data_IF_414639599231
#
_entry.id   IF_414639599231
#
_cell.length_a   1.000
_cell.length_b   1.000
_cell.length_c   1.000
_cell.angle_alpha   90.00
_cell.angle_beta   90.00
_cell.angle_gamma   90.00
#
_symmetry.space_group_name_H-M   'P 1'
#
loop_
_entity.id
_entity.type
_entity.pdbx_description
1 polymer ?
#
# COMPACT_ATOMS: atom_id res chain seq x y z
N UNK A 1 -15.73 -18.04 -12.02
CA UNK A 1 -14.93 -17.00 -11.48
C UNK A 1 -14.73 -16.00 -11.19
N UNK A 2 -15.00 -14.53 -10.04
CA UNK A 2 -14.94 -13.32 -10.37
C UNK A 2 -13.09 -13.10 -10.67
N UNK A 3 -13.18 -12.49 -12.10
CA UNK A 3 -12.05 -11.87 -12.56
C UNK A 3 -11.03 -11.07 -10.88
N UNK A 4 -9.76 -11.75 -10.88
CA UNK A 4 -9.03 -10.84 -9.43
C UNK A 4 -8.84 -9.90 -10.03
N UNK A 5 -8.92 -8.88 -9.45
CA UNK A 5 -8.22 -7.22 -9.55
C UNK A 5 -6.96 -7.51 -10.02
N UNK A 6 -6.97 -7.10 -11.08
CA UNK A 6 -5.27 -7.00 -11.38
C UNK A 6 -4.15 -6.22 -10.46
N UNK A 7 -4.86 -5.42 -9.75
CA UNK A 7 -4.06 -4.53 -8.86
C UNK A 7 -3.80 -5.42 -7.33
N UNK A 8 -4.84 -6.92 -7.41
CA UNK A 8 -5.00 -7.26 -6.42
C UNK A 8 -3.48 -8.52 -6.55
N UNK A 9 -4.03 -9.54 -7.64
CA UNK A 9 -2.90 -9.72 -7.36
C UNK A 9 -1.40 -9.45 -7.58
N UNK A 10 -1.15 -7.81 -8.27
CA UNK A 10 0.34 -7.98 -7.87
C UNK A 10 0.63 -7.45 -6.34
N UNK A 11 0.12 -6.82 -6.13
CA UNK A 11 0.02 -6.99 -4.32
C UNK A 11 0.16 -7.93 -3.77
N UNK A 12 -0.73 -9.08 -3.98
CA UNK A 12 -0.37 -10.69 -3.14
C UNK A 12 0.78 -10.86 -3.70
N UNK A 13 1.15 -11.02 -4.94
CA UNK A 13 2.60 -11.30 -5.40
C UNK A 13 3.83 -10.82 -4.56
N UNK A 14 3.84 -9.63 -4.89
CA UNK A 14 4.91 -8.66 -4.12
C UNK A 14 4.81 -9.01 -2.94
N UNK A 15 3.71 -8.95 -2.15
CA UNK A 15 3.79 -9.65 -1.25
C UNK A 15 4.67 -10.56 -0.76
N UNK A 16 4.37 -11.82 -1.52
CA UNK A 16 4.59 -13.07 -1.29
C UNK A 16 6.51 -12.91 -1.75
N UNK A 17 6.45 -12.24 -2.88
CA UNK A 17 8.18 -12.00 -2.80
C UNK A 17 9.03 -11.16 -1.62
N UNK A 18 8.33 -10.34 -1.00
CA UNK A 18 9.34 -9.89 -0.09
C UNK A 18 8.94 -10.49 1.20
N UNK A 19 8.27 -11.37 1.66
CA UNK A 19 7.88 -12.43 2.42
C UNK A 19 9.13 -13.19 2.83
N UNK A 20 9.49 -13.99 1.74
CA UNK A 20 10.57 -14.50 1.00
C UNK A 20 11.63 -13.99 1.16
N UNK A 21 11.83 -12.37 0.72
CA UNK A 21 12.92 -12.09 0.81
C UNK A 21 13.40 -11.86 2.64
N UNK A 22 12.50 -11.36 3.36
CA UNK A 22 12.49 -11.15 4.39
C UNK A 22 12.89 -12.48 5.45
N UNK A 23 12.51 -13.45 4.71
CA UNK A 23 13.53 -14.70 5.68
C UNK A 23 14.65 -15.13 5.08
N UNK A 24 15.20 -14.35 4.21
CA UNK A 24 16.37 -14.45 4.20
C UNK A 24 17.37 -13.64 4.22
N UNK A 25 16.66 -12.74 4.91
CA UNK A 25 17.57 -11.52 5.79
C UNK A 25 17.91 -12.27 7.51
N UNK A 26 19.10 -12.04 7.43
CA UNK A 26 19.52 -12.57 9.36
C UNK A 26 18.87 -11.14 10.09
N UNK A 27 18.83 -9.94 9.57
CA UNK A 27 18.52 -8.80 10.45
C UNK A 27 16.64 -9.17 10.64
N UNK A 28 16.35 -9.58 10.46
CA UNK A 28 14.39 -9.27 10.22
C UNK A 28 14.49 -10.88 11.37
N UNK A 29 14.02 -10.10 12.46
CA UNK A 29 13.45 -10.64 13.81
C UNK A 29 11.79 -10.60 14.25
N UNK A 30 11.42 -10.88 15.11
CA UNK A 30 10.12 -10.81 15.93
C UNK A 30 9.40 -9.22 15.84
N UNK A 31 10.36 -8.40 15.99
CA UNK A 31 9.74 -6.93 16.27
C UNK A 31 10.18 -6.01 14.46
N UNK A 32 10.93 -6.56 14.11
CA UNK A 32 10.71 -6.15 12.70
C UNK A 32 9.60 -6.71 11.45
N UNK A 33 8.71 -7.91 12.12
CA UNK A 33 8.12 -8.79 11.56
C UNK A 33 6.81 -8.12 11.83
N UNK A 34 6.54 -7.48 12.94
CA UNK A 34 5.78 -6.75 13.62
C UNK A 34 5.23 -5.16 13.07
N UNK A 35 6.75 -4.54 12.83
CA UNK A 35 6.93 -3.59 12.06
C UNK A 35 6.34 -3.23 10.63
N UNK A 36 6.82 -4.42 9.48
CA UNK A 36 6.27 -5.09 8.58
C UNK A 36 4.57 -5.25 8.20
N UNK A 37 4.37 -6.09 8.67
CA UNK A 37 2.59 -6.20 9.23
C UNK A 37 2.19 -4.69 9.49
N UNK A 38 2.78 -4.05 10.54
CA UNK A 38 2.38 -2.72 10.64
C UNK A 38 2.17 -1.80 9.45
N UNK A 39 2.99 -2.04 8.84
CA UNK A 39 3.04 -1.19 7.37
C UNK A 39 2.49 -1.63 6.45
N UNK A 40 2.45 -3.04 6.75
CA UNK A 40 0.91 -3.53 5.11
C UNK A 40 -0.48 -3.32 5.77
N UNK A 41 -0.79 -3.04 7.18
CA UNK A 41 -1.80 -2.54 8.18
C UNK A 41 -1.92 -0.90 7.24
N UNK A 42 -1.65 -0.21 7.83
CA UNK A 42 -1.26 0.77 6.87
C UNK A 42 -1.38 1.73 5.43
N UNK A 43 -0.72 0.36 4.79
CA UNK A 43 -0.66 0.40 3.21
C UNK A 43 -2.29 0.02 3.12
N UNK A 44 -2.75 -0.54 3.59
CA UNK A 44 -4.02 -0.98 2.72
C UNK A 44 -5.07 0.16 3.03
N UNK A 45 -4.95 0.36 4.37
CA UNK A 45 -5.78 1.66 5.21
C UNK A 45 -5.86 2.70 3.91
N UNK A 46 -4.58 3.14 3.68
CA UNK A 46 -3.82 4.18 2.80
C UNK A 46 -4.97 3.68 1.40
N UNK A 47 -4.33 2.33 0.73
CA UNK A 47 -5.17 1.79 -0.68
C UNK A 47 -6.96 2.35 -0.26
N UNK A 48 -7.36 1.75 0.24
CA UNK A 48 -9.08 1.97 0.42
C UNK A 48 -8.93 3.41 0.14
N UNK A 49 -8.78 4.42 1.21
CA UNK A 49 -8.69 5.49 1.12
C UNK A 49 -8.69 6.15 -0.78
N UNK A 50 -7.59 6.04 -1.25
CA UNK A 50 -7.05 6.41 -2.19
C UNK A 50 -8.39 5.80 -3.33
N UNK A 51 -8.62 4.16 -3.24
CA UNK A 51 -9.31 3.70 -3.92
C UNK A 51 -10.68 4.41 -3.94
N UNK A 52 -11.55 4.67 -2.82
CA UNK A 52 -12.37 5.38 -2.42
C UNK A 52 -12.33 6.63 -3.09
N UNK A 53 -11.88 7.33 -3.10
CA UNK A 53 -11.27 9.08 -3.71
C UNK A 53 -11.30 9.11 -5.10
N UNK A 54 -10.29 7.80 -5.83
CA UNK A 54 -10.56 8.02 -7.28
C UNK A 54 -12.06 7.33 -7.78
N UNK A 55 -13.13 6.79 -6.89
CA UNK A 55 -13.99 6.02 -7.20
C UNK A 55 -15.39 6.97 -7.43
N UNK A 56 -14.98 7.82 -6.07
CA UNK A 56 -15.59 9.16 -5.96
C UNK A 56 -15.77 10.37 -6.85
N UNK A 57 -14.39 10.03 -7.79
CA UNK A 57 -13.92 11.20 -8.31
C UNK A 57 -14.71 11.04 -10.27
N UNK A 58 -14.56 9.70 -10.31
CA UNK A 58 -15.19 8.72 -11.48
C UNK A 58 -16.78 9.14 -11.59
N UNK A 59 -17.24 9.15 -10.48
CA UNK A 59 -18.76 9.40 -10.22
C UNK A 59 -19.18 10.72 -10.27
N UNK A 60 -18.56 11.78 -10.32
CA UNK A 60 -18.76 12.99 -10.63
C UNK A 60 -18.55 13.62 -9.03
N UNK A 61 -18.68 13.24 -8.19
CA UNK A 61 -19.27 13.31 -6.56
C UNK A 61 -18.10 14.47 -6.15
N UNK A 62 -17.13 14.32 -6.37
CA UNK A 62 -15.66 15.20 -6.52
C UNK A 62 -14.93 15.23 -7.74
N UNK A 63 -14.29 16.57 -7.42
CA UNK A 63 -13.57 17.41 -8.40
C UNK A 63 -12.39 16.62 -8.43
N UNK A 64 -10.93 16.80 -9.52
CA UNK A 64 -10.26 16.15 -10.08
C UNK A 64 -9.15 16.78 -8.83
N UNK A 65 -9.07 17.95 -8.41
CA UNK A 65 -8.24 18.54 -7.38
C UNK A 65 -8.25 18.31 -5.81
N UNK A 66 -9.48 17.80 -5.70
CA UNK A 66 -9.82 17.04 -3.99
C UNK A 66 -9.34 15.68 -4.56
N UNK A 67 -9.41 14.77 -5.75
CA UNK A 67 -9.06 13.37 -5.99
C UNK A 67 -7.73 13.56 -5.92
N UNK A 68 -6.85 14.58 -6.50
CA UNK A 68 -5.69 14.45 -6.12
C UNK A 68 -5.04 14.88 -4.74
N UNK A 69 -5.57 15.85 -3.96
CA UNK A 69 -4.89 16.23 -2.61
C UNK A 69 -5.54 15.11 -1.55
N UNK A 70 -6.54 13.93 -1.75
CA UNK A 70 -6.62 12.84 -1.57
C UNK A 70 -5.56 11.65 -1.68
N UNK A 71 -4.95 11.67 -2.49
CA UNK A 71 -3.85 10.76 -2.65
C UNK A 71 -2.45 10.74 -2.37
N UNK A 72 -2.06 12.28 -2.72
CA UNK A 72 -1.01 13.02 -2.21
C UNK A 72 -0.81 12.66 -0.67
N UNK A 73 -2.20 13.38 0.05
CA UNK A 73 -2.10 13.32 1.50
C UNK A 73 -2.13 12.21 1.86
N UNK A 74 -3.13 11.48 1.82
CA UNK A 74 -2.49 9.69 2.18
C UNK A 74 -1.30 9.25 1.87
N UNK A 75 -0.40 9.32 0.78
CA UNK A 75 1.37 8.57 0.62
C UNK A 75 1.91 9.79 2.06
N UNK A 76 1.77 11.10 1.57
CA UNK A 76 2.39 12.02 2.56
C UNK A 76 2.16 11.94 3.98
N UNK A 77 1.16 11.37 4.23
CA UNK A 77 0.56 10.79 5.59
C UNK A 77 1.59 9.65 5.98
N UNK A 78 1.24 8.78 5.31
CA UNK A 78 2.43 7.48 5.43
C UNK A 78 3.72 7.44 5.71
N UNK A 79 4.23 8.70 4.61
CA UNK A 79 5.99 8.74 4.62
C UNK A 79 6.16 9.32 6.25
N UNK A 80 5.51 10.83 6.51
CA UNK A 80 5.54 10.91 8.02
C UNK A 80 5.21 10.10 9.07
N UNK A 81 4.68 9.34 9.20
CA UNK A 81 4.28 8.10 9.90
C UNK A 81 5.29 7.34 10.37
N UNK A 82 6.05 6.47 8.82
CA UNK A 82 7.07 5.83 8.83
C UNK A 82 8.37 6.60 9.08
N UNK A 83 8.50 7.53 9.32
CA UNK A 83 9.94 8.53 9.61
C UNK A 83 9.83 8.88 11.21
N UNK A 84 8.50 8.60 11.32
CA UNK A 84 8.12 8.93 13.01
C UNK A 84 8.82 7.79 13.54
N UNK A 85 8.24 6.21 13.47
CA UNK A 85 8.20 4.83 13.46
C UNK A 85 10.11 4.85 13.25
N UNK A 86 10.25 5.27 11.99
CA UNK A 86 11.69 4.92 12.23
C UNK A 86 13.06 5.95 13.56
N UNK A 87 12.25 7.21 14.14
CA UNK A 87 12.74 7.63 14.63
C UNK A 87 12.26 6.72 16.36
N UNK A 88 11.25 6.66 16.67
CA UNK A 88 10.88 6.06 18.10
C UNK A 88 11.33 4.76 17.66
N UNK A 89 11.58 3.91 17.07
CA UNK A 89 12.35 2.54 16.88
C UNK A 89 13.14 1.98 15.90
N UNK A 90 14.82 2.50 16.53
CA UNK A 90 15.71 2.16 15.57
C UNK A 90 15.50 1.02 15.49
N UNK A 91 15.38 0.43 14.03
CA UNK A 91 15.12 -0.76 14.16
C UNK A 91 16.17 -1.16 12.53
N UNK A 92 16.34 -2.43 12.55
CA UNK A 92 17.21 -3.26 10.94
C UNK A 92 16.33 -2.60 9.64
N UNK A 93 15.19 -2.41 9.89
CA UNK A 93 13.98 -1.75 8.92
C UNK A 93 14.30 -0.35 8.87
N UNK A 94 15.00 0.20 9.31
CA UNK A 94 15.11 2.24 9.43
C UNK A 94 16.44 1.85 9.29
N UNK A 95 17.67 1.34 9.04
CA UNK A 95 19.29 1.53 9.01
C UNK A 95 19.54 1.02 7.95
N UNK A 96 19.13 -0.27 7.64
CA UNK A 96 19.90 -1.31 6.57
C UNK A 96 19.11 -0.45 5.72
N UNK A 97 19.67 -0.61 4.28
CA UNK A 97 19.53 -0.46 2.59
C UNK A 97 18.53 -1.32 2.46
N UNK A 98 18.84 -2.87 2.65
CA UNK A 98 18.14 -3.58 2.45
C UNK A 98 16.68 -4.13 3.35
N UNK A 99 16.63 -3.56 4.68
CA UNK A 99 15.46 -3.37 5.44
C UNK A 99 14.29 -2.35 5.02
N UNK A 100 15.00 -1.20 4.93
CA UNK A 100 14.37 -0.40 3.78
C UNK A 100 13.17 -0.43 2.77
N UNK A 101 14.31 -1.16 1.81
CA UNK A 101 13.89 -1.65 0.63
C UNK A 101 12.20 -2.85 1.05
N UNK A 102 12.62 -3.35 2.03
CA UNK A 102 11.61 -4.64 2.35
C UNK A 102 10.35 -4.18 3.31
N UNK A 103 10.39 -2.66 3.57
CA UNK A 103 9.62 -1.87 4.45
C UNK A 103 8.95 -1.27 3.22
N UNK A 104 9.62 -0.69 1.90
CA UNK A 104 8.84 -0.14 1.11
C UNK A 104 7.74 -1.33 0.16
N UNK A 105 8.51 -2.44 0.26
CA UNK A 105 7.75 -3.32 -0.34
C UNK A 105 6.63 -4.11 0.13
N UNK A 106 6.74 -4.25 1.43
CA UNK A 106 5.44 -4.18 2.16
C UNK A 106 4.57 -3.47 2.39
N UNK A 107 4.47 -1.96 2.21
CA UNK A 107 3.93 -0.87 2.06
C UNK A 107 3.03 -0.71 0.82
N UNK A 108 3.93 -0.84 -0.36
CA UNK A 108 3.08 -0.85 -1.56
C UNK A 108 2.24 -2.12 -1.70
N UNK A 109 3.10 -3.32 -1.60
CA UNK A 109 2.01 -4.49 -1.03
C UNK A 109 0.66 -4.58 -0.82
N UNK A 110 0.58 -3.77 0.67
CA UNK A 110 -0.90 -3.15 1.51
C UNK A 110 -1.18 -2.16 0.56
N UNK A 111 -0.66 -1.19 -0.18
CA UNK A 111 -1.73 -0.45 -0.99
C UNK A 111 -2.20 -0.97 -2.10
N UNK A 112 -1.43 -1.17 -2.97
CA UNK A 112 -2.06 -2.06 -3.66
C UNK A 112 -3.56 -3.30 -2.91
N UNK A 113 -2.86 -3.75 -2.39
CA UNK A 113 -4.45 -5.11 -1.57
C UNK A 113 -5.33 -3.85 -1.60
N UNK A 114 -5.05 -2.38 -0.67
CA UNK A 114 -6.54 -1.60 -0.37
C UNK A 114 -6.77 -1.35 -1.46
N UNK A 115 -6.37 -0.96 -2.38
CA UNK A 115 -6.82 -0.22 -3.94
C UNK A 115 -7.64 -1.17 -3.91
N UNK A 116 -7.56 -2.36 -4.17
CA UNK A 116 -8.33 -3.32 -5.14
C UNK A 116 -10.12 -3.43 -4.56
N UNK A 117 -9.77 -2.90 -3.24
CA UNK A 117 -11.43 -2.99 -2.89
C UNK A 117 -12.09 -2.11 -3.88
N UNK A 118 -11.86 -0.93 -4.32
CA UNK A 118 -12.10 -0.46 -5.86
C UNK A 118 -11.94 -0.88 -6.85
N UNK A 119 -12.08 -1.81 -7.28
CA UNK A 119 -11.93 -2.04 -8.56
C UNK A 119 -12.46 -0.88 -9.79
N UNK A 120 -11.99 -0.40 -10.62
CA UNK A 120 -12.01 0.34 -11.92
C UNK A 120 -13.33 -0.33 -12.53
N UNK A 121 -14.59 0.76 -12.22
CA UNK A 121 -15.65 0.06 -13.88
C UNK A 121 -15.08 0.09 -14.37
N UNK A 122 -15.19 -1.03 -15.29
CA UNK A 122 -14.58 -1.26 -16.68
C UNK A 122 -16.06 0.06 -17.21
N UNK A 123 -15.15 0.71 -18.45
CA UNK A 123 -15.75 1.60 -19.32
C UNK A 123 -16.79 0.43 -19.79
N UNK A 124 -17.63 -0.41 -19.91
CA UNK A 124 -18.16 -1.07 -20.16
C UNK A 124 -20.05 -1.26 -20.28
N UNK A 125 -20.14 0.20 -20.81
CA UNK A 125 -21.28 0.93 -20.97
C UNK A 125 -21.54 2.12 -21.54
N UNK A 126 -20.77 1.75 -22.67
CA UNK A 126 -20.80 2.86 -23.61
C UNK A 126 -20.62 2.00 -25.21
N UNK A 127 -22.07 1.90 -25.43
CA UNK A 127 -22.34 1.12 -26.91
C UNK A 127 -23.48 0.13 -26.52
N UNK A 128 -24.77 0.97 -26.58
CA UNK A 128 -25.93 0.75 -27.34
C UNK A 128 -26.33 -0.50 -27.70
#
# INVERSE_FOLDING_TARGET
MKRLDRSFLIGALLLIIGVIWGFMMSGVKGIEWLLLLSGIVLGILAGIVQGWAIAKSKLGKIGRGKKTLWVIGTILILVVLKVAINVLIPSYLATSQLGIWLSIVFAVSGLLLGRSFYPSPSLKNSKS
#
